data_IF_888698807366
#
_entry.id   IF_888698807366
#
_cell.length_a   1.000
_cell.length_b   1.000
_cell.length_c   1.000
_cell.angle_alpha   90.00
_cell.angle_beta   90.00
_cell.angle_gamma   90.00
#
_symmetry.space_group_name_H-M   'P 1'
#
loop_
_entity.id
_entity.type
_entity.pdbx_description
1 polymer ?
#
# COMPACT_ATOMS: atom_id res chain seq x y z
N UNK A 1 -8.14 -1.70 -4.06
CA UNK A 1 -8.77 -0.67 -2.65
C UNK A 1 -9.25 -0.77 -1.48
N UNK A 2 -9.22 -2.30 -1.01
CA UNK A 2 -9.37 -2.56 0.08
C UNK A 2 -8.18 -2.40 0.67
N UNK A 3 -7.07 -2.95 1.01
CA UNK A 3 -5.65 -2.28 1.37
C UNK A 3 -5.43 -1.08 1.78
N UNK A 4 -5.46 0.05 0.42
CA UNK A 4 -5.27 1.47 1.02
C UNK A 4 -6.68 2.12 2.21
N UNK A 5 -7.65 1.40 2.23
CA UNK A 5 -8.35 1.56 3.34
C UNK A 5 -7.98 1.10 4.64
N UNK A 6 -7.50 -0.29 4.65
CA UNK A 6 -6.92 -0.67 5.62
C UNK A 6 -5.73 -0.20 6.15
N UNK A 7 -4.56 -0.05 5.70
CA UNK A 7 -3.54 1.05 5.91
C UNK A 7 -4.48 2.39 6.20
N UNK A 8 -5.10 3.65 5.57
CA UNK A 8 -5.54 4.69 5.97
C UNK A 8 -6.13 4.70 7.96
N UNK A 9 -6.97 3.27 7.85
CA UNK A 9 -7.16 3.35 9.02
C UNK A 9 -6.37 2.58 9.99
N UNK A 10 -4.78 2.23 9.59
CA UNK A 10 -3.84 1.72 10.50
C UNK A 10 -3.67 3.27 10.67
N UNK A 11 -3.04 4.21 10.17
CA UNK A 11 -2.39 5.15 10.09
C UNK A 11 -3.17 5.70 11.38
N UNK A 12 -4.61 6.35 11.48
CA UNK A 12 -5.76 6.46 12.46
C UNK A 12 -5.61 5.90 13.73
N UNK A 13 -5.16 4.59 13.81
CA UNK A 13 -5.39 4.06 14.73
C UNK A 13 -3.82 4.48 15.77
N UNK A 14 -3.02 4.33 14.64
CA UNK A 14 -1.48 4.78 15.23
C UNK A 14 -1.19 5.84 16.07
N UNK A 15 -1.93 6.97 15.07
CA UNK A 15 -2.27 8.16 15.36
C UNK A 15 -3.00 8.55 17.35
N UNK A 16 -4.10 7.72 17.19
CA UNK A 16 -4.79 7.60 18.62
C UNK A 16 -4.35 6.79 19.56
N UNK A 17 -3.24 5.74 19.07
CA UNK A 17 -2.07 5.08 19.85
C UNK A 17 -1.65 6.07 20.35
N UNK A 18 -0.53 6.98 19.73
CA UNK A 18 0.64 7.51 19.93
C UNK A 18 -0.25 8.84 21.06
N UNK A 19 -1.09 9.02 20.18
CA UNK A 19 -1.65 10.17 20.92
C UNK A 19 -1.98 10.10 22.71
N UNK A 20 -3.05 8.58 22.78
CA UNK A 20 -2.89 8.12 24.38
C UNK A 20 -1.97 7.96 25.11
N UNK A 21 -0.34 7.07 24.43
CA UNK A 21 0.50 6.92 24.90
C UNK A 21 1.26 8.57 25.95
N UNK A 22 1.10 9.59 24.71
CA UNK A 22 1.76 10.71 24.91
C UNK A 22 1.08 11.43 26.29
N UNK A 23 -0.49 11.56 26.25
CA UNK A 23 -1.22 11.64 27.39
C UNK A 23 -1.09 11.31 28.95
N UNK A 24 -0.51 9.79 28.41
CA UNK A 24 -0.29 8.71 29.59
C UNK A 24 0.93 9.50 30.25
N UNK A 25 1.95 9.92 29.56
CA UNK A 25 3.54 10.18 29.93
C UNK A 25 3.43 11.60 30.79
N UNK A 26 2.73 12.54 29.74
CA UNK A 26 1.94 13.37 30.20
C UNK A 26 1.44 13.99 31.27
N UNK A 27 0.24 13.67 31.40
CA UNK A 27 -0.74 13.59 32.43
C UNK A 27 -0.39 12.54 34.01
N UNK A 28 1.25 12.13 33.75
CA UNK A 28 1.53 11.16 34.54
C UNK A 28 1.44 12.17 35.69
N UNK A 29 0.69 11.68 37.21
CA UNK A 29 0.76 12.55 38.60
C UNK A 29 0.25 11.33 39.30
N UNK A 30 1.44 11.44 40.63
CA UNK A 30 1.02 10.62 41.83
C UNK A 30 -0.30 10.98 42.80
N UNK A 31 -0.97 12.15 42.17
CA UNK A 31 -2.25 12.10 43.19
C UNK A 31 -3.20 11.78 42.23
N UNK A 32 -3.39 11.28 40.71
CA UNK A 32 -4.11 10.22 40.26
C UNK A 32 -4.82 8.75 40.57
N UNK A 33 -5.87 8.39 40.59
CA UNK A 33 -6.19 7.05 40.72
C UNK A 33 -5.25 6.21 39.85
N UNK A 34 -5.02 4.79 40.25
CA UNK A 34 -4.27 4.02 39.87
C UNK A 34 -4.86 3.38 37.77
N UNK A 35 -6.48 3.72 38.00
CA UNK A 35 -6.83 3.48 36.56
C UNK A 35 -6.63 4.90 36.06
N UNK A 36 -6.65 6.02 36.24
CA UNK A 36 -6.41 7.05 35.34
C UNK A 36 -4.92 7.00 35.01
N UNK A 37 -3.75 6.40 35.65
CA UNK A 37 -2.83 6.67 35.36
C UNK A 37 -2.66 5.51 34.18
N UNK A 38 -2.73 4.39 34.10
CA UNK A 38 -2.64 3.37 33.30
C UNK A 38 -3.63 3.17 32.33
N UNK A 39 -4.64 3.73 32.23
CA UNK A 39 -6.15 3.57 31.29
C UNK A 39 -5.34 4.40 30.23
N UNK A 40 -4.86 5.80 30.07
CA UNK A 40 -3.97 5.66 28.78
C UNK A 40 -3.14 4.72 27.74
N UNK A 41 -2.06 4.35 28.51
CA UNK A 41 -1.39 3.15 28.52
C UNK A 41 -2.14 1.69 28.21
N UNK A 42 -2.86 1.37 28.40
CA UNK A 42 -3.78 0.28 28.00
C UNK A 42 -4.51 0.79 26.88
N UNK A 43 -5.45 1.91 26.53
CA UNK A 43 -5.88 2.37 24.97
C UNK A 43 -4.81 2.59 24.10
N UNK A 44 -3.77 3.04 24.69
CA UNK A 44 -2.60 3.54 23.83
C UNK A 44 -2.00 1.85 22.75
N UNK A 45 -1.84 1.20 23.47
CA UNK A 45 -1.62 -0.24 23.17
C UNK A 45 -2.10 -0.69 22.73
N UNK A 46 -3.55 -1.21 22.90
CA UNK A 46 -4.92 -1.26 22.07
C UNK A 46 -4.74 -0.81 20.78
N UNK A 47 -4.42 0.69 20.66
CA UNK A 47 -4.35 0.92 18.87
C UNK A 47 -3.55 0.87 18.93
N UNK A 48 -2.01 0.73 19.18
CA UNK A 48 -0.91 0.08 18.21
C UNK A 48 -1.15 -1.14 17.64
N UNK A 49 -1.63 -1.95 18.42
CA UNK A 49 -1.82 -3.61 18.23
C UNK A 49 -2.82 -3.67 16.87
N UNK A 50 -4.07 -2.83 17.19
CA UNK A 50 -5.17 -2.68 16.13
C UNK A 50 -3.87 -1.96 14.44
N UNK A 51 -3.25 -0.95 14.79
CA UNK A 51 -2.83 -0.37 14.05
C UNK A 51 -1.49 -1.55 13.16
N UNK A 52 -0.97 -2.29 14.16
CA UNK A 52 -0.05 -3.39 13.72
C UNK A 52 -0.65 -4.50 12.79
N UNK A 53 -1.86 -5.02 13.09
CA UNK A 53 -2.70 -6.17 12.17
C UNK A 53 -3.13 -5.09 11.22
N UNK A 54 -3.74 -4.07 10.95
CA UNK A 54 -4.07 -3.85 9.80
C UNK A 54 -3.23 -3.49 8.82
N UNK A 55 -1.88 -2.74 9.40
CA UNK A 55 -0.77 -2.11 8.44
C UNK A 55 -0.12 -3.82 7.73
N UNK A 56 -0.08 -4.93 8.90
CA UNK A 56 0.79 -6.26 8.51
C UNK A 56 -0.67 -6.57 7.32
N UNK A 57 -1.96 -6.97 7.72
CA UNK A 57 -2.98 -7.50 6.67
C UNK A 57 -2.96 -6.69 5.28
N UNK A 58 -2.90 -5.28 5.63
CA UNK A 58 -3.12 -4.12 4.44
C UNK A 58 -1.77 -5.36 3.07
N UNK A 59 -0.22 -4.79 4.22
CA UNK A 59 0.45 -4.95 3.30
C UNK A 59 0.74 -6.79 2.73
N UNK A 60 0.11 -7.64 3.30
CA UNK A 60 0.01 -8.76 2.53
C UNK A 60 -1.23 -9.01 1.44
N UNK A 61 -1.97 -8.03 1.91
CA UNK A 61 -3.35 -8.19 0.60
C UNK A 61 -2.54 -7.46 -0.74
N UNK A 62 -1.52 -5.96 -0.43
CA UNK A 62 -0.95 -5.57 -1.46
C UNK A 62 -0.33 -6.04 -1.99
N UNK A 63 0.88 -6.97 -1.25
CA UNK A 63 1.20 -8.05 -1.80
C UNK A 63 0.97 -9.08 -2.86
N UNK A 64 -0.44 -10.00 -2.68
CA UNK A 64 -1.01 -10.72 -3.15
C UNK A 64 -1.63 -10.54 -4.20
N UNK A 65 -2.19 -8.77 -4.57
CA UNK A 65 -2.74 -8.07 -5.30
C UNK A 65 -1.41 -7.51 -6.13
N UNK A 66 -0.11 -6.96 -6.41
CA UNK A 66 0.71 -6.95 -7.12
C UNK A 66 1.48 -8.32 -7.71
N UNK A 67 1.54 -9.36 -6.99
CA UNK A 67 1.29 -10.68 -7.03
C UNK A 67 0.95 -11.21 -8.52
N UNK A 68 -0.46 -11.06 -8.05
CA UNK A 68 -1.45 -11.40 -9.97
C UNK A 68 -1.26 -10.58 -11.16
N UNK A 69 -0.97 -9.20 -10.92
CA UNK A 69 -0.79 -8.18 -11.80
C UNK A 69 0.60 -8.09 -11.84
N UNK A 70 1.61 -8.73 -11.85
CA UNK A 70 2.66 -9.17 -11.87
C UNK A 70 2.85 -10.99 -13.17
N UNK A 71 1.80 -11.64 -12.83
CA UNK A 71 1.63 -12.85 -13.36
C UNK A 71 0.92 -11.85 -14.47
N UNK A 72 -0.31 -11.34 -14.97
CA UNK A 72 -0.96 -10.58 -16.40
C UNK A 72 0.07 -10.00 -16.58
N UNK A 73 0.51 -8.98 -16.10
CA UNK A 73 1.77 -8.39 -16.98
C UNK A 73 2.90 -9.45 -17.77
N UNK A 74 2.99 -10.11 -16.99
CA UNK A 74 4.23 -11.51 -17.84
C UNK A 74 3.41 -12.23 -18.77
N UNK A 75 2.33 -12.58 -18.78
CA UNK A 75 1.33 -13.39 -20.02
C UNK A 75 1.35 -12.16 -21.08
N UNK A 76 0.60 -10.82 -20.90
CA UNK A 76 0.55 -9.52 -21.87
C UNK A 76 1.82 -9.45 -22.77
N UNK A 77 3.13 -9.48 -22.08
CA UNK A 77 4.34 -9.13 -22.84
C UNK A 77 4.81 -10.04 -22.90
N UNK A 78 4.40 -12.03 -23.44
CA UNK A 78 4.88 -12.61 -23.87
C UNK A 78 3.95 -12.57 -25.39
N UNK A 79 2.85 -12.25 -25.63
CA UNK A 79 1.58 -11.65 -26.98
C UNK A 79 2.03 -10.76 -27.17
N UNK A 80 2.38 -9.83 -26.43
CA UNK A 80 2.32 -8.58 -27.12
C UNK A 80 3.94 -7.54 -26.50
N UNK A 81 4.61 -6.78 -27.41
CA UNK A 81 5.79 -6.57 -27.48
C UNK A 81 5.91 -5.06 -26.76
N UNK A 82 4.38 -4.54 -26.37
CA UNK A 82 4.32 -3.75 -25.13
C UNK A 82 2.54 -3.94 -24.85
N UNK A 83 2.72 -3.07 -23.53
CA UNK A 83 0.73 -2.98 -23.18
C UNK A 83 0.90 -1.23 -22.48
N UNK A 84 -0.08 -0.73 -23.31
CA UNK A 84 -0.36 0.51 -22.66
C UNK A 84 -1.63 0.10 -20.97
N UNK A 85 -1.30 1.30 -20.48
CA UNK A 85 -1.63 1.45 -19.22
C UNK A 85 -3.13 0.94 -19.13
N UNK A 86 -4.14 1.97 -20.23
CA UNK A 86 -5.37 1.73 -20.29
C UNK A 86 -5.96 0.01 -20.95
N UNK A 87 -5.25 0.15 -21.13
CA UNK A 87 -5.18 -1.73 -22.06
C UNK A 87 -5.34 -2.34 -20.69
N UNK A 88 -3.89 -2.00 -19.78
CA UNK A 88 -4.03 -3.31 -18.76
C UNK A 88 -5.02 -3.23 -17.99
N UNK A 89 -5.45 -2.00 -17.28
CA UNK A 89 -6.54 -1.67 -16.73
C UNK A 89 -7.61 -2.26 -16.91
N UNK A 90 -8.17 -1.94 -18.12
CA UNK A 90 -9.10 -3.03 -18.50
C UNK A 90 -9.37 -4.48 -18.41
N UNK A 91 -7.73 -5.19 -18.66
CA UNK A 91 -7.63 -6.56 -18.25
C UNK A 91 -7.35 -7.19 -17.18
N UNK A 92 -6.79 -5.90 -16.33
CA UNK A 92 -6.79 -6.10 -14.73
C UNK A 92 -7.75 -6.42 -13.92
N UNK A 93 -9.24 -5.49 -14.22
CA UNK A 93 -10.30 -4.67 -13.79
C UNK A 93 -9.62 -3.91 -12.47
N UNK A 94 -8.83 -2.81 -12.43
CA UNK A 94 -8.50 -2.08 -11.99
C UNK A 94 -8.62 -0.83 -12.74
N UNK A 95 -8.11 0.55 -11.95
CA UNK A 95 -8.23 1.57 -12.70
C UNK A 95 -7.12 2.14 -13.48
N UNK A 96 -7.20 3.41 -14.62
CA UNK A 96 -6.10 3.21 -15.14
C UNK A 96 -5.05 3.95 -14.30
N UNK A 97 -5.20 4.96 -13.12
CA UNK A 97 -4.25 5.77 -12.44
C UNK A 97 -3.71 4.43 -11.94
N UNK A 98 -4.14 3.40 -11.14
CA UNK A 98 -3.77 2.12 -10.12
C UNK A 98 -2.70 1.17 -11.34
N UNK A 99 -3.33 0.94 -12.61
CA UNK A 99 -2.25 0.76 -13.79
C UNK A 99 -1.39 1.36 -14.13
N UNK A 100 -1.35 2.40 -14.26
CA UNK A 100 0.03 3.37 -14.26
C UNK A 100 1.23 3.41 -13.09
N UNK A 101 0.39 3.61 -11.90
CA UNK A 101 1.23 3.49 -10.54
C UNK A 101 1.87 2.04 -10.77
N UNK A 102 0.83 1.34 -11.07
CA UNK A 102 1.81 -0.50 -11.65
C UNK A 102 2.95 -0.61 -12.07
N UNK A 103 2.04 -0.13 -13.23
CA UNK A 103 3.63 -0.05 -14.50
C UNK A 103 4.74 0.42 -14.13
N UNK A 104 4.46 1.56 -13.78
CA UNK A 104 5.94 2.67 -13.32
C UNK A 104 6.65 1.57 -12.25
N UNK A 105 6.63 1.35 -11.15
CA UNK A 105 6.36 0.53 -10.48
C UNK A 105 7.39 -0.96 -10.33
N UNK A 106 6.83 -1.48 -11.65
CA UNK A 106 7.30 -2.31 -12.08
C UNK A 106 8.19 -2.50 -13.29
N UNK A 107 8.34 -1.38 -13.73
CA UNK A 107 9.63 -1.20 -14.68
C UNK A 107 10.27 -0.26 -13.75
N UNK A 108 10.33 0.47 -12.45
CA UNK A 108 11.73 0.88 -11.90
C UNK A 108 12.54 -0.71 -10.98
N UNK A 109 11.87 -1.97 -11.00
CA UNK A 109 11.93 -2.86 -10.72
C UNK A 109 12.69 -3.99 -10.92
N UNK A 110 12.25 -3.96 -12.08
CA UNK A 110 12.52 -4.76 -13.24
C UNK A 110 13.76 -4.35 -14.29
N UNK A 111 14.79 -4.86 -14.57
CA UNK A 111 15.98 -3.90 -15.28
C UNK A 111 15.14 -4.51 -17.24
N UNK A 112 14.93 -5.32 -17.04
CA UNK A 112 14.41 -5.51 -18.59
C UNK A 112 12.64 -5.38 -18.59
N UNK A 113 12.39 -4.13 -18.15
CA UNK A 113 10.94 -2.98 -18.74
C UNK A 113 11.24 -2.14 -18.62
N UNK A 114 10.95 -1.29 -19.37
CA UNK A 114 10.60 0.28 -19.75
C UNK A 114 9.43 0.67 -19.84
N UNK A 115 9.51 1.67 -18.91
CA UNK A 115 7.83 2.25 -18.91
C UNK A 115 8.31 3.67 -19.56
N UNK A 116 7.19 4.26 -20.23
CA UNK A 116 7.45 5.38 -21.29
C UNK A 116 6.24 6.16 -21.26
N UNK A 117 6.53 7.22 -21.43
CA UNK A 117 5.23 8.38 -21.51
C UNK A 117 4.40 8.60 -20.42
N UNK A 118 3.26 10.10 -20.36
CA UNK A 118 3.03 10.39 -18.76
C UNK A 118 1.20 10.21 -18.88
N UNK A 119 0.31 10.03 -17.85
CA UNK A 119 -0.71 9.79 -17.77
C UNK A 119 -1.38 8.50 -18.69
N UNK A 120 -2.62 8.98 -18.98
CA UNK A 120 -3.02 7.48 -19.99
C UNK A 120 -2.19 7.39 -21.11
N UNK A 121 -1.38 7.97 -21.63
CA UNK A 121 -0.53 7.42 -23.00
C UNK A 121 0.65 6.87 -22.15
N UNK A 122 0.77 6.46 -20.88
CA UNK A 122 1.66 5.02 -20.42
C UNK A 122 1.83 3.63 -21.00
N UNK A 123 3.02 3.35 -21.44
CA UNK A 123 3.07 2.28 -22.08
C UNK A 123 4.03 1.76 -21.06
N UNK A 124 4.19 0.25 -21.18
CA UNK A 124 5.14 -0.70 -20.66
C UNK A 124 5.88 -1.24 -22.12
N UNK A 125 7.34 -1.41 -22.02
CA UNK A 125 7.65 -2.50 -22.85
C UNK A 125 9.06 -3.34 -21.97
N UNK A 126 8.65 -4.43 -23.41
CA UNK A 126 10.22 -5.83 -22.30
C UNK A 126 10.92 -4.57 -23.51
N UNK A 127 12.21 -4.67 -22.43
CA UNK A 127 14.09 -4.07 -23.16
C UNK A 127 13.65 -4.66 -24.16
N UNK A 128 13.70 -6.02 -24.72
CA UNK A 128 14.35 -6.62 -26.02
C UNK A 128 13.79 -6.29 -27.07
N UNK A 129 12.52 -5.98 -27.19
CA UNK A 129 11.57 -4.95 -28.53
C UNK A 129 11.86 -3.83 -28.41
N UNK A 130 13.11 -2.97 -27.95
CA UNK A 130 13.19 -1.72 -28.05
C UNK A 130 14.60 -1.74 -29.02
N UNK A 131 15.09 -2.48 -29.67
CA UNK A 131 16.13 -2.53 -30.51
C UNK A 131 16.08 -3.13 -31.90
#
# INVERSE_FOLDING_TARGET
>A
MVYRIKYLLGIMAALFGLLYLLIGIVGWSESATVADRWMPFALGSLHIGLATLLFWTSSRERQLENARLERLLRLLLREQASVGARQFAELAGISPSEAEEFLRWASRRRSNLVATGEGNAVRIWARHSLN
#
